data_IF_547622103127
#
_entry.id   IF_547622103127
#
_cell.length_a   1.000
_cell.length_b   1.000
_cell.length_c   1.000
_cell.angle_alpha   90.00
_cell.angle_beta   90.00
_cell.angle_gamma   90.00
#
_symmetry.space_group_name_H-M   'P 1'
#
loop_
_entity.id
_entity.type
_entity.pdbx_description
1 polymer ?
#
# COMPACT_ATOMS: atom_id res chain seq x y z
N UNK A 1 5.56 -19.62 1.46
CA UNK A 1 5.78 -18.17 1.82
C UNK A 1 4.64 -17.70 2.21
N UNK A 2 4.38 -16.90 2.62
CA UNK A 2 3.06 -15.83 2.87
C UNK A 2 3.94 -14.40 2.86
N UNK A 3 2.75 -13.58 1.91
CA UNK A 3 3.01 -12.63 1.40
C UNK A 3 1.73 -11.19 1.98
N UNK A 4 2.15 -10.55 2.65
CA UNK A 4 0.98 -9.59 2.71
C UNK A 4 0.92 -7.87 2.98
N UNK A 5 -0.04 -7.52 2.10
CA UNK A 5 -0.25 -5.83 1.66
C UNK A 5 -1.69 -5.74 2.40
N UNK A 6 -1.35 -4.26 3.04
CA UNK A 6 -2.09 -3.38 3.96
C UNK A 6 -2.22 -1.87 3.01
N UNK A 7 -3.60 -1.98 2.29
CA UNK A 7 -3.92 -0.44 1.73
C UNK A 7 -5.00 -0.11 2.93
N UNK A 8 -4.96 1.19 3.20
CA UNK A 8 -5.51 2.56 4.25
C UNK A 8 -5.79 3.54 3.33
N UNK A 9 -6.90 4.10 3.33
CA UNK A 9 -6.95 5.20 2.79
C UNK A 9 -8.51 5.89 3.71
N UNK A 10 -8.92 6.96 4.05
CA UNK A 10 -9.90 7.36 4.74
C UNK A 10 -11.27 7.32 4.30
N UNK A 11 -11.63 7.94 2.74
CA UNK A 11 -12.44 7.99 1.86
C UNK A 11 -12.61 7.07 0.98
N UNK A 12 -11.83 6.08 0.89
CA UNK A 12 -11.84 5.29 0.12
C UNK A 12 -12.73 4.09 0.90
N UNK A 13 -13.99 3.49 0.30
CA UNK A 13 -14.50 2.16 0.74
C UNK A 13 -13.62 0.96 0.77
N UNK A 14 -14.07 0.05 2.01
CA UNK A 14 -13.27 -1.20 2.40
C UNK A 14 -13.56 -2.05 0.82
N UNK A 15 -15.08 -2.11 0.59
CA UNK A 15 -15.28 -2.41 -0.49
C UNK A 15 -14.58 -2.11 -2.15
N UNK A 16 -14.42 -1.13 -2.41
CA UNK A 16 -13.48 -0.79 -3.06
C UNK A 16 -11.59 -1.58 -3.30
N UNK A 17 -11.40 -1.19 -1.95
CA UNK A 17 -10.12 -1.72 -1.52
C UNK A 17 -10.15 -3.53 -1.57
N UNK A 18 -11.24 -3.79 -1.73
CA UNK A 18 -11.20 -5.48 -1.34
C UNK A 18 -11.05 -5.65 -3.09
N UNK A 19 -12.20 -5.06 -4.06
CA UNK A 19 -12.20 -4.97 -5.16
C UNK A 19 -10.62 -4.79 -5.88
N UNK A 20 -9.76 -4.05 -5.67
CA UNK A 20 -8.54 -4.07 -6.25
C UNK A 20 -7.34 -5.29 -5.81
N UNK A 21 -7.89 -5.57 -5.02
CA UNK A 21 -7.04 -6.89 -4.15
C UNK A 21 -7.43 -7.76 -4.78
N UNK A 22 -8.65 -8.23 -5.14
CA UNK A 22 -9.13 -9.36 -5.53
C UNK A 22 -8.62 -9.00 -6.99
N UNK A 23 -8.85 -8.07 -7.92
CA UNK A 23 -8.03 -7.85 -9.15
C UNK A 23 -7.02 -8.12 -9.48
N UNK A 24 -6.26 -7.37 -8.47
CA UNK A 24 -4.60 -7.36 -8.72
C UNK A 24 -3.75 -8.80 -8.58
N UNK A 25 -4.69 -9.57 -7.62
CA UNK A 25 -4.17 -11.12 -7.20
C UNK A 25 -5.63 -12.49 -7.62
N UNK A 26 -6.16 -12.02 -8.65
CA UNK A 26 -7.28 -13.26 -9.04
C UNK A 26 -6.60 -14.50 -9.71
N UNK A 27 -5.75 -14.58 -10.21
CA UNK A 27 -5.07 -16.06 -10.44
C UNK A 27 -4.44 -16.75 -9.08
N UNK A 28 -4.23 -16.20 -8.02
CA UNK A 28 -3.39 -17.27 -7.23
C UNK A 28 -3.92 -16.73 -5.93
N UNK A 29 -3.92 -17.95 -4.96
CA UNK A 29 -4.71 -17.91 -3.17
C UNK A 29 -4.77 -17.26 -2.16
N UNK A 30 -5.49 -15.94 -1.92
CA UNK A 30 -5.52 -15.16 -1.10
C UNK A 30 -6.68 -15.18 -0.34
N UNK A 31 -6.38 -14.46 1.24
CA UNK A 31 -7.41 -14.24 2.08
C UNK A 31 -7.45 -12.54 2.38
N UNK A 32 -8.24 -12.12 2.31
CA UNK A 32 -8.63 -11.00 2.79
C UNK A 32 -9.17 -10.73 4.08
N UNK A 33 -8.99 -9.65 5.02
CA UNK A 33 -9.50 -8.78 6.22
C UNK A 33 -9.92 -7.58 6.02
N UNK A 34 -11.09 -7.15 6.44
CA UNK A 34 -11.52 -5.81 7.09
C UNK A 34 -11.30 -5.76 8.33
N UNK A 35 -9.90 -4.65 8.57
CA UNK A 35 -9.52 -4.54 10.24
C UNK A 35 -9.94 -3.26 10.24
N UNK A 36 -10.36 -2.79 9.81
CA UNK A 36 -11.08 -1.09 10.24
C UNK A 36 -11.95 -0.41 9.04
N UNK A 37 -12.54 0.26 9.36
CA UNK A 37 -13.44 1.24 8.29
C UNK A 37 -12.30 1.53 7.25
N UNK A 38 -11.16 2.31 7.43
CA UNK A 38 -10.47 2.79 6.33
C UNK A 38 -9.44 1.44 5.62
N UNK A 39 -9.35 0.31 6.53
CA UNK A 39 -7.89 -0.62 6.41
C UNK A 39 -8.24 -1.98 6.26
N UNK A 40 -7.66 -2.14 5.00
CA UNK A 40 -7.96 -3.81 4.34
C UNK A 40 -6.38 -4.51 4.58
N UNK A 41 -6.40 -5.80 4.95
CA UNK A 41 -5.17 -6.57 4.94
C UNK A 41 -5.51 -7.96 4.21
N UNK A 42 -5.00 -7.69 3.03
CA UNK A 42 -4.57 -9.45 1.92
C UNK A 42 -3.45 -10.39 2.65
N UNK A 43 -3.68 -11.41 2.82
CA UNK A 43 -2.67 -12.47 2.76
C UNK A 43 -2.61 -13.15 1.35
N UNK A 44 -1.54 -13.26 0.90
CA UNK A 44 -1.04 -14.13 -0.31
C UNK A 44 -0.35 -14.84 -0.58
N UNK A 45 -0.60 -15.77 -0.92
CA UNK A 45 0.43 -17.24 -1.19
C UNK A 45 1.13 -17.34 -2.62
N UNK A 46 1.86 -18.04 -2.30
CA UNK A 46 2.69 -18.62 -3.40
C UNK A 46 3.24 -17.31 -4.58
N UNK A 47 3.22 -16.15 -4.21
CA UNK A 47 3.41 -14.89 -5.26
C UNK A 47 5.15 -14.70 -5.35
N UNK A 48 5.67 -14.22 -6.77
CA UNK A 48 6.69 -13.69 -6.57
C UNK A 48 6.60 -12.40 -6.29
N UNK A 49 8.07 -11.93 -5.11
CA UNK A 49 8.32 -10.49 -4.89
C UNK A 49 7.99 -9.48 -5.66
N UNK A 50 8.17 -9.45 -6.81
CA UNK A 50 8.18 -8.69 -8.14
C UNK A 50 6.40 -8.57 -8.65
N UNK A 51 6.21 -9.55 -8.21
CA UNK A 51 4.34 -9.50 -8.31
C UNK A 51 3.74 -8.57 -7.26
N UNK A 52 4.54 -8.54 -5.98
CA UNK A 52 3.96 -7.94 -4.95
C UNK A 52 4.07 -6.54 -5.01
N UNK A 53 5.36 -6.06 -5.65
CA UNK A 53 5.79 -5.17 -5.41
C UNK A 53 5.13 -4.12 -6.55
N UNK A 54 4.99 -5.05 -7.92
CA UNK A 54 4.17 -4.42 -8.97
C UNK A 54 2.49 -4.14 -8.19
N UNK A 55 2.08 -4.85 -7.32
CA UNK A 55 0.45 -4.56 -6.84
C UNK A 55 0.70 -3.44 -5.80
N UNK A 56 1.50 -3.38 -5.57
CA UNK A 56 2.44 -2.50 -4.25
C UNK A 56 2.35 -0.76 -4.89
N UNK A 57 3.05 -0.74 -6.39
CA UNK A 57 3.62 0.36 -7.16
C UNK A 57 1.72 0.82 -7.71
N UNK A 58 1.19 -0.59 -8.00
CA UNK A 58 -0.06 0.55 -8.58
C UNK A 58 -1.46 0.96 -8.07
N UNK A 59 -1.11 0.55 -6.49
CA UNK A 59 -2.31 0.61 -5.77
C UNK A 59 -1.32 2.33 -5.22
N UNK A 60 -0.34 2.22 -4.86
CA UNK A 60 0.32 3.64 -4.33
C UNK A 60 -0.37 4.85 -5.58
N UNK A 61 0.40 4.59 -6.74
CA UNK A 61 0.05 5.51 -7.54
C UNK A 61 -1.48 6.25 -7.39
N UNK A 62 -2.38 5.62 -6.42
CA UNK A 62 -4.13 6.01 -6.54
C UNK A 62 -3.99 6.75 -5.35
N UNK A 63 -2.86 7.35 -4.48
CA UNK A 63 -3.13 7.92 -3.39
C UNK A 63 -3.31 7.42 -2.27
N UNK A 64 -3.34 5.91 -2.00
CA UNK A 64 -3.44 5.09 -1.04
C UNK A 64 -2.31 4.63 -0.63
N UNK A 65 -2.10 5.11 0.82
CA UNK A 65 -1.32 4.03 1.68
C UNK A 65 -1.13 2.46 1.71
N UNK A 66 -0.29 2.13 1.19
CA UNK A 66 0.28 0.81 1.49
C UNK A 66 1.24 0.42 1.93
N UNK A 67 0.98 -1.22 2.61
CA UNK A 67 2.01 -1.45 3.23
C UNK A 67 2.56 -2.99 2.57
N UNK A 68 3.43 -3.30 2.54
CA UNK A 68 3.71 -4.65 1.80
C UNK A 68 4.72 -5.35 2.91
N UNK A 69 4.73 -6.79 2.57
CA UNK A 69 5.43 -7.71 3.28
C UNK A 69 5.88 -8.90 2.65
N UNK A 70 6.95 -9.68 3.21
CA UNK A 70 6.65 -11.61 2.91
C UNK A 70 7.69 -11.91 4.41
N UNK A 71 6.67 -12.64 4.60
CA UNK A 71 7.42 -13.98 5.70
C UNK A 71 6.99 -15.02 5.64
N UNK A 72 7.63 -16.25 6.49
CA UNK A 72 7.15 -17.49 6.76
C UNK A 72 5.82 -17.36 6.98
N UNK A 73 5.26 -16.75 7.90
CA UNK A 73 3.98 -16.69 8.45
C UNK A 73 3.59 -15.49 8.61
N UNK A 74 2.11 -15.21 8.58
CA UNK A 74 1.17 -13.99 8.32
C UNK A 74 1.58 -13.10 9.52
N UNK A 75 1.65 -13.92 10.78
CA UNK A 75 2.49 -12.23 11.74
C UNK A 75 3.56 -12.01 11.06
N UNK A 76 4.88 -12.59 10.62
CA UNK A 76 5.95 -11.93 10.03
C UNK A 76 5.33 -11.20 8.95
N UNK A 77 5.31 -11.33 7.77
CA UNK A 77 4.48 -10.91 6.42
C UNK A 77 3.93 -9.41 6.93
N UNK A 78 2.61 -9.31 8.15
CA UNK A 78 1.97 -8.67 8.23
C UNK A 78 3.02 -7.32 9.40
N UNK A 79 4.31 -8.07 10.29
CA UNK A 79 4.93 -7.19 10.85
C UNK A 79 5.47 -6.25 9.96
N UNK A 80 6.31 -6.88 8.95
CA UNK A 80 7.09 -6.24 7.69
C UNK A 80 6.00 -5.41 7.08
N UNK A 81 4.76 -5.25 6.35
CA UNK A 81 3.92 -4.99 5.90
C UNK A 81 3.67 -3.48 6.81
N UNK A 82 3.68 -3.29 8.13
CA UNK A 82 3.14 -2.53 8.82
C UNK A 82 4.29 -1.68 8.92
N UNK A 83 5.74 -1.70 9.26
CA UNK A 83 6.80 -0.87 8.79
C UNK A 83 6.82 -0.21 7.97
N UNK A 84 6.70 -0.92 6.58
CA UNK A 84 6.39 0.19 5.95
C UNK A 84 5.64 1.30 5.24
N UNK A 85 4.13 0.65 5.61
CA UNK A 85 2.97 1.66 5.71
C UNK A 85 3.68 2.76 7.41
N UNK A 86 4.17 2.64 8.42
CA UNK A 86 4.87 3.45 9.59
C UNK A 86 5.83 4.54 8.34
N UNK A 87 6.48 3.96 7.13
CA UNK A 87 7.67 4.89 6.98
C UNK A 87 6.82 5.67 6.05
N UNK A 88 5.95 5.67 5.35
CA UNK A 88 4.82 6.50 4.53
C UNK A 88 4.70 8.05 5.32
N UNK A 89 4.01 7.18 6.42
CA UNK A 89 2.93 8.63 7.62
C UNK A 89 4.45 9.44 8.53
N UNK A 90 5.14 9.19 8.19
CA UNK A 90 6.59 9.98 8.84
C UNK A 90 7.37 10.23 7.77
N UNK A 91 7.46 10.59 6.34
CA UNK A 91 7.64 10.90 5.37
C UNK A 91 7.16 12.39 5.65
N UNK A 92 8.02 13.33 5.38
CA UNK A 92 8.02 14.80 5.78
C UNK A 92 7.12 15.05 3.97
N UNK A 93 6.48 15.61 4.22
CA UNK A 93 5.95 16.17 2.42
C UNK A 93 7.16 17.68 2.42
N UNK A 94 7.66 17.25 1.86
CA UNK A 94 8.57 18.16 0.93
C UNK A 94 7.43 18.64 0.33
N UNK A 95 7.24 20.07 1.10
CA UNK A 95 6.49 21.17 0.32
C UNK A 95 7.75 21.80 -0.55
N UNK A 96 7.95 21.33 -1.81
CA UNK A 96 9.08 22.56 -2.47
C UNK A 96 7.29 23.57 -3.25
N UNK A 97 7.30 24.38 -1.91
CA UNK A 97 7.06 26.18 -2.62
C UNK A 97 8.08 26.48 -3.23
N UNK A 98 8.55 26.22 -3.91
CA UNK A 98 9.85 27.27 -4.66
C UNK A 98 9.02 28.29 -5.05
N UNK A 99 8.91 29.92 -4.84
CA UNK A 99 7.74 30.51 -5.35
C UNK A 99 9.04 31.57 -6.49
N UNK A 100 8.53 31.08 -7.59
CA UNK A 100 9.30 31.95 -8.54
C UNK A 100 9.11 33.19 -8.57
N UNK A 101 9.62 34.19 -7.18
CA UNK A 101 9.59 35.36 -7.34
C UNK A 101 10.97 35.56 -8.71
N UNK A 102 10.26 36.22 -9.64
CA UNK A 102 11.02 36.24 -10.77
C UNK A 102 11.26 37.77 -10.42
N UNK A 103 12.35 38.83 -10.05
CA UNK A 103 13.01 39.92 -10.16
C UNK A 103 12.38 40.29 -11.70
N UNK A 104 11.68 40.97 -12.39
CA UNK A 104 11.91 41.75 -13.44
C UNK A 104 12.28 43.15 -12.71
N UNK A 105 13.71 43.41 -13.09
CA UNK A 105 14.56 44.79 -12.95
C UNK A 105 13.72 45.45 -14.63
N UNK A 106 13.65 46.64 -14.16
CA UNK A 106 13.56 47.61 -14.73
C UNK A 106 14.69 48.45 -15.92
#
# INVERSE_FOLDING_TARGET
MVSCMILRHPTITNLTKCKMLRFLFHEVNFEIHVVKQDTVVIYVWNIQQTDLWQAAVMVAVTDIEVGYGRGFGKREARKKAEQVLRKWRNTPISTEEEGYSGNFGT
#
